data_IF_711291310333
#
_entry.id   IF_711291310333
#
_cell.length_a   1.000
_cell.length_b   1.000
_cell.length_c   1.000
_cell.angle_alpha   90.00
_cell.angle_beta   90.00
_cell.angle_gamma   90.00
#
_symmetry.space_group_name_H-M   'P 1'
#
loop_
_entity.id
_entity.type
_entity.pdbx_description
1 polymer ?
#
# COMPACT_ATOMS: atom_id res chain seq x y z
N UNK A 1 52.47 -44.64 33.34
CA UNK A 1 52.61 -43.56 32.84
C UNK A 1 52.19 -43.64 31.37
N UNK A 2 51.88 -44.76 30.55
CA UNK A 2 50.88 -44.10 29.14
C UNK A 2 49.99 -44.55 29.26
N UNK A 3 48.94 -45.02 30.27
CA UNK A 3 47.73 -45.07 30.65
C UNK A 3 46.95 -43.65 30.86
N UNK A 4 48.18 -42.87 31.85
CA UNK A 4 47.58 -41.67 32.50
C UNK A 4 47.89 -40.66 31.13
N UNK A 5 48.68 -40.57 30.41
CA UNK A 5 48.71 -39.99 29.32
C UNK A 5 47.78 -39.87 28.07
N UNK A 6 47.23 -41.18 28.13
CA UNK A 6 46.06 -41.43 27.09
C UNK A 6 44.73 -40.52 27.46
N UNK A 7 44.45 -40.90 28.89
CA UNK A 7 43.21 -40.27 29.61
C UNK A 7 43.57 -38.73 29.79
N UNK A 8 44.36 -37.91 30.02
CA UNK A 8 44.75 -36.51 29.67
C UNK A 8 44.46 -36.52 28.35
N UNK A 9 44.99 -37.16 27.53
CA UNK A 9 44.58 -36.82 25.34
C UNK A 9 43.48 -36.58 25.65
N UNK A 10 42.16 -37.78 25.94
CA UNK A 10 41.10 -37.46 25.92
C UNK A 10 40.02 -36.53 26.53
N UNK A 11 41.16 -35.76 27.65
CA UNK A 11 39.93 -34.98 28.52
C UNK A 11 40.36 -33.98 27.68
N UNK A 12 41.37 -33.06 27.30
CA UNK A 12 41.81 -31.83 26.63
C UNK A 12 41.21 -32.15 25.32
N UNK A 13 41.03 -33.13 24.42
CA UNK A 13 40.22 -33.12 23.02
C UNK A 13 38.54 -32.90 23.38
N UNK A 14 37.94 -33.48 24.51
CA UNK A 14 36.56 -33.19 25.04
C UNK A 14 36.52 -31.97 25.62
N UNK A 15 37.73 -30.89 25.63
CA UNK A 15 37.78 -29.67 26.20
C UNK A 15 37.83 -28.52 24.79
N UNK A 16 38.31 -29.17 23.70
CA UNK A 16 38.61 -28.06 22.80
C UNK A 16 37.42 -28.28 22.07
N UNK A 17 36.62 -29.40 22.46
CA UNK A 17 35.19 -29.68 21.40
C UNK A 17 33.99 -28.45 22.24
N UNK A 18 34.46 -27.99 23.20
CA UNK A 18 33.20 -27.42 24.22
C UNK A 18 33.38 -25.76 24.29
N UNK A 19 34.66 -25.05 23.47
CA UNK A 19 35.22 -23.64 23.35
C UNK A 19 34.95 -23.08 22.13
N UNK A 20 34.16 -24.18 21.16
CA UNK A 20 34.03 -23.42 19.65
C UNK A 20 32.45 -23.11 19.47
N UNK A 21 31.59 -23.25 20.25
CA UNK A 21 30.13 -23.56 19.82
C UNK A 21 29.97 -22.32 20.26
N UNK A 22 29.99 -20.51 20.34
CA UNK A 22 29.14 -19.50 20.07
C UNK A 22 28.78 -19.48 18.97
N UNK A 23 27.79 -19.76 18.43
CA UNK A 23 27.13 -19.67 17.04
C UNK A 23 26.38 -18.26 17.08
N UNK A 24 26.67 -17.15 16.86
CA UNK A 24 26.27 -15.98 16.75
C UNK A 24 25.23 -16.37 15.92
N UNK A 25 23.90 -16.12 16.75
CA UNK A 25 22.91 -15.98 15.43
C UNK A 25 22.70 -14.92 15.03
N UNK A 26 22.74 -15.19 13.64
CA UNK A 26 22.32 -13.88 12.84
C UNK A 26 21.15 -13.87 12.64
N UNK A 27 20.17 -13.17 13.45
CA UNK A 27 19.01 -13.15 12.60
C UNK A 27 18.97 -11.99 11.90
N UNK A 28 18.62 -11.63 11.07
CA UNK A 28 18.13 -9.93 9.98
C UNK A 28 17.33 -9.29 10.91
N UNK A 29 17.77 -7.73 10.77
CA UNK A 29 17.13 -7.04 12.02
C UNK A 29 16.46 -6.17 11.02
N UNK A 30 15.21 -5.25 11.95
CA UNK A 30 14.73 -3.97 11.64
C UNK A 30 16.13 -3.03 11.70
N UNK A 31 16.28 -1.68 10.82
CA UNK A 31 16.26 -0.60 11.04
C UNK A 31 15.56 0.40 10.97
N UNK A 32 15.61 1.54 11.64
CA UNK A 32 14.80 2.42 11.35
C UNK A 32 15.87 3.99 11.49
N UNK A 33 15.45 4.93 10.94
CA UNK A 33 15.64 6.47 10.69
C UNK A 33 14.66 7.20 10.65
N UNK A 34 14.84 8.56 10.09
CA UNK A 34 13.96 9.54 10.22
C UNK A 34 12.79 9.56 8.67
N UNK A 35 13.57 8.53 7.78
CA UNK A 35 13.12 8.26 6.17
C UNK A 35 12.16 7.41 6.80
N UNK A 36 12.45 6.36 7.24
CA UNK A 36 11.43 4.60 7.34
C UNK A 36 12.46 3.78 8.00
N UNK A 37 11.84 2.77 7.76
CA UNK A 37 12.09 1.14 8.12
C UNK A 37 13.06 0.22 6.92
N UNK A 38 13.93 -0.25 7.56
CA UNK A 38 14.61 -1.27 6.05
C UNK A 38 15.21 -2.50 7.02
N UNK A 39 15.47 -3.82 6.35
CA UNK A 39 15.56 -4.72 6.76
C UNK A 39 17.00 -5.10 6.87
N UNK A 40 17.72 -5.64 7.69
CA UNK A 40 19.37 -5.77 7.18
C UNK A 40 18.99 -7.63 7.60
N UNK A 41 19.47 -8.20 6.50
CA UNK A 41 19.74 -9.69 6.57
C UNK A 41 20.95 -10.01 7.29
N UNK A 42 21.36 -11.48 7.57
CA UNK A 42 22.44 -12.50 8.72
C UNK A 42 23.67 -12.01 8.16
N UNK A 43 24.12 -11.39 6.12
CA UNK A 43 24.84 -11.76 5.73
C UNK A 43 25.51 -9.76 5.80
N UNK A 44 24.49 -9.03 6.37
CA UNK A 44 24.70 -7.48 6.43
C UNK A 44 24.45 -7.04 4.91
N UNK A 45 23.71 -7.75 4.34
CA UNK A 45 22.94 -7.23 2.90
C UNK A 45 21.76 -6.49 3.43
N UNK A 46 21.06 -5.87 2.45
CA UNK A 46 19.64 -5.28 3.14
C UNK A 46 18.36 -5.44 1.74
N UNK A 47 17.54 -5.66 2.06
CA UNK A 47 16.27 -5.90 1.45
C UNK A 47 16.52 -4.54 0.13
N UNK A 48 16.10 -4.75 -1.27
CA UNK A 48 15.74 -3.31 -2.10
C UNK A 48 15.31 -4.17 -3.31
N UNK A 49 14.26 -3.19 -3.58
CA UNK A 49 12.96 -3.74 -5.07
C UNK A 49 12.24 -5.02 -4.62
N UNK A 50 12.19 -5.70 -3.45
CA UNK A 50 12.19 -6.91 -3.50
C UNK A 50 10.91 -7.31 -2.20
N UNK A 51 10.47 -8.32 -2.28
CA UNK A 51 9.71 -8.83 -0.87
C UNK A 51 10.56 -9.61 -0.41
N UNK A 52 10.11 -9.28 0.83
CA UNK A 52 10.85 -10.17 2.50
C UNK A 52 9.54 -10.75 2.84
N UNK A 53 9.88 -12.18 3.36
CA UNK A 53 8.93 -12.68 4.72
C UNK A 53 10.04 -12.43 5.85
N UNK A 54 8.99 -11.77 6.83
CA UNK A 54 9.79 -11.50 7.69
C UNK A 54 8.77 -12.27 9.08
N UNK A 55 8.85 -12.50 10.23
CA UNK A 55 7.58 -13.02 11.31
C UNK A 55 6.77 -14.19 10.87
N UNK A 56 6.55 -14.64 9.17
CA UNK A 56 5.34 -14.82 9.00
C UNK A 56 4.64 -13.90 8.25
N UNK A 57 4.80 -12.27 7.96
CA UNK A 57 4.69 -11.64 7.39
C UNK A 57 5.07 -10.96 6.02
N UNK A 58 4.49 -10.73 5.01
CA UNK A 58 5.26 -10.73 3.67
C UNK A 58 5.36 -8.84 3.52
N UNK A 59 6.60 -8.35 3.46
CA UNK A 59 7.32 -6.84 3.01
C UNK A 59 7.78 -6.26 2.13
N UNK A 60 7.11 -5.32 1.23
CA UNK A 60 8.04 -4.85 0.48
C UNK A 60 9.00 -3.97 0.53
N UNK A 61 10.27 -3.94 0.09
CA UNK A 61 11.25 -2.70 -0.04
C UNK A 61 11.05 -1.83 -1.47
N UNK A 62 11.11 -0.51 -1.08
CA UNK A 62 11.24 0.13 -2.55
C UNK A 62 13.04 0.12 -3.14
N UNK A 63 13.44 0.52 -3.95
CA UNK A 63 14.37 0.86 -4.79
C UNK A 63 15.69 1.25 -3.86
N UNK A 64 15.25 2.39 -2.75
CA UNK A 64 16.01 3.27 -2.13
C UNK A 64 16.43 2.17 -0.70
N UNK A 65 15.35 0.81 -0.68
CA UNK A 65 15.46 0.27 0.62
C UNK A 65 14.69 0.18 1.47
N UNK A 66 13.63 1.33 1.62
CA UNK A 66 13.08 1.56 2.72
C UNK A 66 11.49 0.76 2.29
N UNK A 67 11.16 0.29 3.68
CA UNK A 67 10.08 -0.89 3.51
C UNK A 67 8.16 0.50 3.17
N UNK A 68 7.82 -0.23 2.34
CA UNK A 68 6.81 0.06 1.82
C UNK A 68 5.38 -0.09 2.55
N UNK A 69 4.57 1.26 3.08
CA UNK A 69 3.25 1.08 3.92
C UNK A 69 2.45 1.76 3.67
N UNK A 70 0.91 1.35 4.68
CA UNK A 70 0.23 2.43 4.50
C UNK A 70 -1.01 2.50 3.06
N UNK A 71 -0.90 1.37 2.37
CA UNK A 71 -1.01 2.39 0.83
C UNK A 71 -0.83 1.13 -0.22
N UNK A 72 -1.28 1.40 -1.36
CA UNK A 72 -1.28 0.42 -3.04
C UNK A 72 -0.06 0.13 -3.59
N UNK A 73 0.47 -1.04 -3.65
CA UNK A 73 1.92 -1.16 -3.85
C UNK A 73 1.40 -1.91 -5.63
N UNK A 74 2.09 -1.31 -6.84
CA UNK A 74 1.59 -1.63 -8.06
C UNK A 74 2.82 -2.12 -8.72
N UNK A 75 2.51 -3.52 -8.62
CA UNK A 75 3.93 -4.22 -9.66
C UNK A 75 3.60 -5.25 -10.49
N UNK A 76 4.09 -5.39 -11.79
CA UNK A 76 3.62 -6.03 -12.75
C UNK A 76 1.86 -6.28 -13.13
N UNK A 77 1.42 -4.76 -13.49
CA UNK A 77 0.16 -4.52 -13.56
C UNK A 77 -0.72 -5.27 -12.49
N UNK A 78 -0.35 -5.80 -11.23
CA UNK A 78 -0.83 -6.46 -10.04
C UNK A 78 -0.96 -5.05 -8.96
N UNK A 79 -2.03 -5.16 -8.31
CA UNK A 79 -2.11 -4.22 -6.86
C UNK A 79 -2.33 -4.90 -5.72
N UNK A 80 -1.40 -4.65 -4.53
CA UNK A 80 -0.96 -4.55 -3.34
C UNK A 80 -1.29 -4.13 -2.32
N UNK A 81 -2.09 -4.46 -1.43
CA UNK A 81 -2.60 -3.75 -0.08
C UNK A 81 -1.30 -3.89 1.10
N UNK A 82 -0.92 -2.65 1.58
CA UNK A 82 0.21 -2.82 2.38
C UNK A 82 -0.36 -1.84 3.75
N UNK A 83 -0.76 -3.11 4.84
CA UNK A 83 -1.20 -2.44 5.75
C UNK A 83 -0.16 -1.11 6.77
N UNK A 84 -0.99 -0.48 7.44
CA UNK A 84 0.13 0.67 8.39
C UNK A 84 1.44 -0.57 9.09
N UNK A 85 1.56 -1.62 9.61
CA UNK A 85 2.78 -1.66 9.82
C UNK A 85 3.86 -2.15 8.43
N UNK A 86 3.25 -2.26 7.48
CA UNK A 86 3.59 -2.38 6.04
C UNK A 86 3.77 -3.86 5.64
N UNK A 87 3.05 -4.72 6.44
CA UNK A 87 2.99 -6.06 5.79
C UNK A 87 1.68 -6.36 4.88
N UNK A 88 1.63 -7.13 4.28
CA UNK A 88 0.67 -7.48 3.03
C UNK A 88 -0.50 -7.84 3.54
N UNK A 89 -1.89 -7.55 3.26
CA UNK A 89 -3.10 -7.46 3.56
C UNK A 89 -3.69 -8.60 2.40
N UNK A 90 -4.10 -9.87 2.76
CA UNK A 90 -4.37 -10.67 2.12
C UNK A 90 -5.69 -11.40 2.70
N UNK A 91 -6.77 -12.10 2.09
CA UNK A 91 -7.81 -12.31 2.51
C UNK A 91 -8.95 -11.37 2.93
N UNK A 92 -9.00 -10.22 2.73
CA UNK A 92 -9.55 -8.94 2.82
C UNK A 92 -10.19 -8.27 1.67
N UNK A 93 -11.48 -8.12 2.22
CA UNK A 93 -12.39 -7.38 1.38
C UNK A 93 -13.00 -6.35 2.04
N UNK A 94 -12.60 -5.24 1.01
CA UNK A 94 -13.00 -3.67 1.75
C UNK A 94 -14.50 -3.41 1.00
N UNK A 95 -15.51 -4.60 0.53
CA UNK A 95 -16.64 -3.80 -0.64
C UNK A 95 -16.61 -3.51 -1.61
N UNK A 96 -15.59 -2.69 -1.96
CA UNK A 96 -15.26 -1.95 -3.69
C UNK A 96 -14.24 -2.62 -4.13
N UNK A 97 -13.14 -3.43 -3.38
CA UNK A 97 -12.47 -4.69 -3.91
C UNK A 97 -12.14 -5.69 -3.18
N UNK A 98 -11.38 -6.34 -3.18
CA UNK A 98 -10.80 -7.34 -2.17
C UNK A 98 -9.54 -7.94 -2.22
N UNK A 99 -8.57 -8.35 -1.65
CA UNK A 99 -7.27 -8.93 -1.76
C UNK A 99 -7.56 -10.37 -1.48
N UNK A 100 -6.91 -11.51 -2.40
CA UNK A 100 -6.67 -12.80 -2.25
C UNK A 100 -5.86 -13.08 -1.43
N UNK A 101 -5.79 -14.94 -1.31
CA UNK A 101 -4.53 -15.44 -0.44
C UNK A 101 -3.46 -15.24 -0.66
N UNK A 102 -2.80 -14.64 -1.94
CA UNK A 102 -1.69 -14.01 -2.21
C UNK A 102 -1.50 -12.39 -2.09
N UNK A 103 -2.82 -11.29 -1.62
CA UNK A 103 -2.67 -10.20 -1.95
C UNK A 103 -2.80 -9.78 -2.71
N UNK A 104 -3.59 -10.31 -3.91
CA UNK A 104 -3.26 -9.05 -5.27
C UNK A 104 -4.52 -8.66 -4.93
N UNK A 105 -4.85 -7.37 -5.24
CA UNK A 105 -5.80 -6.45 -4.74
C UNK A 105 -6.16 -6.43 -5.87
N UNK A 106 -7.74 -6.93 -6.22
CA UNK A 106 -8.81 -6.63 -7.45
C UNK A 106 -10.16 -5.38 -7.13
N UNK A 107 -10.44 -4.53 -7.60
CA UNK A 107 -11.33 -3.76 -7.41
C UNK A 107 -12.62 -4.41 -8.16
N UNK A 108 -14.02 -4.63 -7.36
CA UNK A 108 -14.70 -4.70 -7.98
C UNK A 108 -15.47 -4.61 -9.28
N UNK A 109 -16.02 -6.02 -10.49
CA UNK A 109 -16.15 -5.81 -11.59
C UNK A 109 -17.39 -5.38 -11.85
N UNK A 110 -17.39 -3.72 -11.80
CA UNK A 110 -18.50 -3.30 -12.53
C UNK A 110 -19.13 -3.55 -14.09
N UNK A 111 -18.46 -4.29 -14.66
CA UNK A 111 -18.93 -5.16 -16.03
C UNK A 111 -20.51 -6.01 -15.60
N UNK A 112 -20.57 -6.56 -14.14
CA UNK A 112 -21.43 -7.75 -13.97
C UNK A 112 -22.85 -6.77 -13.78
N UNK A 113 -23.04 -5.65 -13.52
CA UNK A 113 -23.83 -5.25 -12.67
C UNK A 113 -24.85 -4.70 -13.78
N UNK A 114 -25.87 -4.90 -14.12
CA UNK A 114 -27.03 -4.49 -14.47
C UNK A 114 -27.22 -2.89 -14.57
N UNK A 115 -26.54 -2.25 -13.93
CA UNK A 115 -27.00 -0.80 -13.72
C UNK A 115 -26.07 0.30 -13.94
N UNK A 116 -26.68 1.17 -14.58
CA UNK A 116 -25.34 2.48 -15.34
C UNK A 116 -25.26 3.48 -13.91
N UNK A 117 -24.64 3.00 -13.16
CA UNK A 117 -24.18 3.42 -11.52
C UNK A 117 -22.43 3.39 -11.30
N UNK A 118 -22.35 3.98 -10.77
CA UNK A 118 -20.74 4.31 -10.80
C UNK A 118 -20.69 4.00 -9.19
N UNK A 119 -20.35 2.91 -8.74
CA UNK A 119 -20.37 2.18 -7.79
C UNK A 119 -19.15 2.80 -6.96
N UNK A 120 -18.31 2.98 -7.38
CA UNK A 120 -17.14 3.32 -6.67
C UNK A 120 -17.09 4.57 -6.10
N UNK A 121 -17.88 6.10 -7.15
CA UNK A 121 -18.21 7.04 -6.46
C UNK A 121 -19.43 6.75 -5.55
N UNK A 122 -20.30 5.98 -5.11
CA UNK A 122 -20.95 5.54 -3.65
C UNK A 122 -20.26 4.92 -2.82
N UNK A 123 -19.03 4.43 -3.04
CA UNK A 123 -18.27 3.80 -1.63
C UNK A 123 -17.53 5.45 -1.50
N UNK A 124 -17.13 6.17 -2.45
CA UNK A 124 -16.00 7.85 -1.87
C UNK A 124 -17.67 8.16 -1.37
N UNK A 125 -18.95 8.12 -1.14
CA UNK A 125 -19.85 8.86 -0.79
C UNK A 125 -20.17 8.87 0.62
N UNK A 126 -19.92 7.36 0.87
CA UNK A 126 -20.19 6.63 1.93
C UNK A 126 -19.03 6.93 2.91
N UNK A 127 -17.54 7.30 2.75
CA UNK A 127 -16.79 7.66 3.11
C UNK A 127 -16.68 9.24 3.12
N UNK A 128 -17.39 9.90 3.03
CA UNK A 128 -18.06 11.14 3.07
C UNK A 128 -17.41 12.00 2.31
N UNK A 129 -17.07 11.56 0.86
CA UNK A 129 -16.77 12.46 -0.30
C UNK A 129 -17.46 12.53 -0.79
N UNK A 130 -17.73 13.91 -1.43
CA UNK A 130 -18.64 14.25 -2.36
C UNK A 130 -17.72 14.62 -3.62
N UNK A 131 -18.63 13.43 -4.28
CA UNK A 131 -18.51 13.16 -5.94
C UNK A 131 -19.00 13.86 -6.99
N UNK A 132 -20.28 14.36 -6.16
CA UNK A 132 -21.14 14.86 -7.22
C UNK A 132 -19.68 16.45 -7.29
N UNK A 133 -19.70 17.15 -6.47
CA UNK A 133 -18.83 18.87 -6.70
C UNK A 133 -17.42 18.30 -6.88
N UNK A 134 -16.89 16.98 -6.62
CA UNK A 134 -16.03 16.73 -7.73
C UNK A 134 -15.99 16.41 -8.70
N UNK A 135 -17.02 15.82 -9.75
CA UNK A 135 -17.59 15.89 -10.84
C UNK A 135 -17.10 17.06 -11.55
N UNK A 136 -18.48 17.86 -10.94
CA UNK A 136 -18.63 18.95 -11.77
C UNK A 136 -17.24 20.26 -11.45
N UNK A 137 -16.76 20.04 -10.39
CA UNK A 137 -15.45 20.80 -9.82
C UNK A 137 -14.06 20.54 -11.03
N UNK A 138 -13.92 19.35 -11.71
CA UNK A 138 -13.49 18.67 -12.84
C UNK A 138 -13.47 19.31 -13.92
N UNK A 139 -15.35 19.07 -14.26
CA UNK A 139 -15.75 19.73 -15.67
C UNK A 139 -15.44 21.14 -15.62
N UNK A 140 -15.57 22.48 -14.97
CA UNK A 140 -15.33 23.35 -14.94
C UNK A 140 -13.98 23.97 -14.51
N UNK A 141 -13.10 23.73 -14.04
CA UNK A 141 -11.83 24.02 -13.55
C UNK A 141 -10.79 23.63 -13.83
N UNK A 142 -9.78 24.46 -14.08
CA UNK A 142 -7.99 23.38 -13.99
C UNK A 142 -7.67 23.17 -13.33
N UNK A 143 -8.14 23.12 -11.91
CA UNK A 143 -7.47 22.15 -10.49
C UNK A 143 -8.63 22.21 -9.77
N UNK A 144 -9.00 21.34 -9.32
CA UNK A 144 -10.27 21.06 -8.21
C UNK A 144 -10.06 20.39 -7.06
N UNK A 145 -10.32 20.88 -5.31
CA UNK A 145 -9.40 20.05 -4.53
C UNK A 145 -11.18 19.71 -3.42
N UNK A 146 -10.44 18.51 -3.04
CA UNK A 146 -11.74 17.94 -2.14
C UNK A 146 -11.10 17.79 -0.65
N UNK A 147 -12.01 18.06 0.49
CA UNK A 147 -11.55 17.88 1.61
C UNK A 147 -12.82 17.19 1.76
N UNK A 148 -12.62 16.13 3.13
CA UNK A 148 -13.59 15.36 3.64
C UNK A 148 -13.02 15.28 4.99
N UNK A 149 -14.13 14.39 5.79
CA UNK A 149 -13.01 14.08 6.87
C UNK A 149 -12.57 12.29 6.26
N UNK A 150 -11.64 11.73 7.45
CA UNK A 150 -11.06 10.73 7.24
C UNK A 150 -11.23 9.71 8.54
N UNK A 151 -12.70 9.78 9.08
CA UNK A 151 -13.13 8.74 10.07
C UNK A 151 -13.91 7.86 9.56
N UNK A 152 -14.38 7.52 8.40
CA UNK A 152 -15.38 6.32 7.42
C UNK A 152 -14.06 5.89 7.00
N UNK A 153 -12.92 6.01 6.54
CA UNK A 153 -12.24 5.65 5.66
C UNK A 153 -12.06 4.38 6.03
N UNK A 154 -11.73 3.35 4.86
CA UNK A 154 -11.59 1.68 5.23
C UNK A 154 -10.23 1.68 6.44
N UNK A 155 -10.40 0.24 7.24
CA UNK A 155 -9.00 0.19 7.74
C UNK A 155 -8.52 -1.10 7.25
N UNK A 156 -7.17 -1.56 7.29
CA UNK A 156 -6.54 -2.42 7.44
C UNK A 156 -7.17 -3.42 8.47
N UNK A 157 -6.57 -4.74 8.60
CA UNK A 157 -6.79 -5.72 9.49
C UNK A 157 -5.84 -5.17 11.00
N UNK A 158 -5.25 -4.18 11.12
CA UNK A 158 -4.56 -3.81 12.27
C UNK A 158 -5.29 -2.73 12.71
N UNK A 159 -6.33 -2.35 11.94
CA UNK A 159 -7.12 -0.88 12.20
C UNK A 159 -6.48 0.62 12.13
N UNK A 160 -5.44 0.24 11.15
CA UNK A 160 -4.85 1.37 10.18
C UNK A 160 -5.55 2.21 9.57
N UNK A 161 -4.86 3.33 9.22
CA UNK A 161 -5.90 4.07 8.04
C UNK A 161 -6.02 4.02 6.91
N UNK A 162 -6.87 2.89 6.16
CA UNK A 162 -5.88 2.73 4.54
C UNK A 162 -6.32 4.26 3.39
N UNK A 163 -6.24 5.42 3.81
CA UNK A 163 -6.02 6.82 3.05
C UNK A 163 -5.78 6.21 1.49
N UNK A 164 -4.62 5.72 1.08
CA UNK A 164 -4.40 5.69 0.02
C UNK A 164 -4.96 4.59 -0.48
N UNK A 165 -5.44 3.59 0.02
CA UNK A 165 -6.62 2.60 -1.10
C UNK A 165 -7.39 3.77 -1.29
N UNK A 166 -8.23 4.43 -0.85
CA UNK A 166 -9.18 5.49 -1.10
C UNK A 166 -9.07 6.61 -2.07
N UNK A 167 -7.75 7.17 -1.95
CA UNK A 167 -6.97 7.46 -3.24
C UNK A 167 -6.90 7.08 -5.11
N UNK A 168 -7.17 5.29 -4.30
CA UNK A 168 -7.14 4.54 -6.12
C UNK A 168 -8.55 4.88 -6.04
N UNK A 169 -9.60 4.65 -5.57
CA UNK A 169 -10.87 4.12 -5.20
C UNK A 169 -11.64 5.32 -6.22
N UNK A 170 -10.85 7.01 -5.44
CA UNK A 170 -11.90 8.34 -6.18
C UNK A 170 -11.15 7.96 -7.87
N UNK A 171 -9.74 7.52 -7.77
CA UNK A 171 -9.28 7.78 -9.42
C UNK A 171 -10.19 6.47 -10.19
N UNK A 172 -10.54 5.18 -9.77
CA UNK A 172 -11.37 4.31 -10.17
C UNK A 172 -12.75 4.97 -10.71
N UNK A 173 -13.44 5.87 -9.72
CA UNK A 173 -14.63 6.37 -10.28
C UNK A 173 -14.35 7.61 -11.00
N UNK A 174 -13.48 8.34 -10.99
CA UNK A 174 -13.36 9.41 -11.67
C UNK A 174 -13.04 8.72 -13.20
N UNK A 175 -12.44 7.73 -13.42
CA UNK A 175 -12.01 6.85 -15.06
C UNK A 175 -13.54 6.34 -15.21
N UNK A 176 -14.10 5.91 -14.30
CA UNK A 176 -15.30 5.30 -15.02
C UNK A 176 -16.11 6.26 -15.37
N UNK A 177 -16.52 7.32 -14.28
CA UNK A 177 -17.31 8.68 -15.35
C UNK A 177 -16.54 8.91 -16.60
N UNK A 178 -15.69 9.37 -16.73
CA UNK A 178 -15.06 9.91 -17.99
C UNK A 178 -15.14 8.60 -19.09
N UNK A 179 -14.98 7.23 -18.45
CA UNK A 179 -15.62 7.08 -20.09
C UNK A 179 -16.73 6.23 -20.09
N UNK A 180 -17.90 6.34 -19.16
CA UNK A 180 -18.83 6.40 -19.75
C UNK A 180 -19.61 7.43 -20.46
N UNK A 181 -19.05 9.04 -19.98
CA UNK A 181 -18.92 10.19 -20.46
C UNK A 181 -18.41 9.94 -22.25
N UNK A 182 -17.77 9.18 -21.93
CA UNK A 182 -17.22 9.46 -23.81
C UNK A 182 -16.21 9.80 -24.19
N UNK A 183 -15.56 10.42 -22.84
CA UNK A 183 -14.03 11.64 -22.80
C UNK A 183 -13.11 11.32 -23.08
N UNK A 184 -12.73 11.29 -24.23
CA UNK A 184 -11.16 10.79 -24.31
C UNK A 184 -10.14 11.73 -24.25
N UNK A 185 -9.03 11.38 -23.56
CA UNK A 185 -7.51 12.28 -23.12
C UNK A 185 -7.70 13.19 -22.36
N UNK A 186 -8.56 12.55 -20.75
CA UNK A 186 -8.81 13.26 -19.62
C UNK A 186 -7.44 12.90 -18.93
N UNK A 187 -6.74 13.74 -18.98
CA UNK A 187 -5.35 13.51 -18.09
C UNK A 187 -5.66 14.64 -17.12
N UNK A 188 -4.83 13.93 -15.71
CA UNK A 188 -4.58 14.87 -14.71
C UNK A 188 -3.72 14.64 -14.09
N UNK A 189 -3.23 15.22 -12.75
CA UNK A 189 -2.11 14.85 -12.15
C UNK A 189 -2.79 15.08 -10.41
N UNK A 190 -2.49 14.35 -9.30
CA UNK A 190 -2.77 15.10 -8.14
C UNK A 190 -2.09 15.16 -7.41
N UNK A 191 -2.10 15.89 -5.68
CA UNK A 191 -1.70 15.69 -4.49
C UNK A 191 -2.78 15.38 -3.57
N UNK A 192 -1.94 14.93 -2.48
CA UNK A 192 -2.86 14.55 -1.32
C UNK A 192 -2.31 14.76 0.20
N UNK A 193 -2.84 15.08 1.05
CA UNK A 193 -2.81 14.89 2.53
C UNK A 193 -3.46 14.40 3.29
N UNK A 194 -2.84 13.31 4.11
CA UNK A 194 -4.03 12.67 5.27
C UNK A 194 -3.20 13.81 6.75
N UNK A 195 -3.90 13.55 7.33
CA UNK A 195 -3.79 14.43 8.52
C UNK A 195 -4.24 13.28 9.67
N UNK A 196 -3.57 12.34 10.23
CA UNK A 196 -4.51 11.78 11.51
C UNK A 196 -4.89 12.09 12.16
N UNK A 197 -4.25 13.04 12.93
CA UNK A 197 -4.81 14.39 14.35
C UNK A 197 -5.76 14.84 13.84
N UNK A 198 -5.90 15.89 13.12
CA UNK A 198 -7.24 16.33 12.62
C UNK A 198 -8.40 15.60 11.84
N UNK A 199 -8.22 14.09 12.26
CA UNK A 199 -9.27 13.69 10.95
C UNK A 199 -9.43 14.17 9.80
N UNK A 200 -8.57 14.63 8.98
CA UNK A 200 -8.38 15.32 7.77
C UNK A 200 -7.94 14.85 6.82
N UNK A 201 -7.99 14.55 5.33
CA UNK A 201 -7.88 14.06 4.35
C UNK A 201 -8.74 15.68 3.38
N UNK A 202 -7.39 15.95 2.52
CA UNK A 202 -7.75 16.90 1.68
C UNK A 202 -7.05 16.25 0.02
N UNK A 203 -7.38 16.22 -0.83
CA UNK A 203 -7.00 15.69 -2.71
C UNK A 203 -7.34 16.94 -3.43
N UNK A 204 -6.09 17.39 -4.49
CA UNK A 204 -6.26 18.23 -5.14
C UNK A 204 -5.86 17.50 -6.08
N UNK A 205 -6.57 17.86 -7.23
CA UNK A 205 -6.23 17.39 -9.00
C UNK A 205 -5.72 18.87 -9.67
N UNK A 206 -5.23 18.42 -10.71
CA UNK A 206 -4.35 19.57 -11.72
C UNK A 206 -5.10 18.81 -13.11
N UNK A 207 -6.28 18.87 -13.59
CA UNK A 207 -6.23 18.83 -15.15
C UNK A 207 -5.02 19.42 -15.88
N UNK A 208 -4.89 17.99 -16.94
CA UNK A 208 -3.46 18.64 -18.28
C UNK A 208 -4.10 19.58 -19.14
N UNK A 209 -2.84 20.46 -19.37
CA UNK A 209 -3.56 21.07 -20.49
C UNK A 209 -3.90 20.89 -21.87
N UNK A 210 -3.69 19.97 -21.95
CA UNK A 210 -4.05 18.95 -23.19
C UNK A 210 -4.81 18.39 -23.24
N UNK A 211 -6.12 17.90 -21.88
CA UNK A 211 -7.05 18.28 -21.86
C UNK A 211 -7.94 18.88 -22.18
N UNK A 212 -9.39 18.24 -22.85
CA UNK A 212 -10.46 18.59 -23.51
C UNK A 212 -10.74 20.00 -22.76
N UNK A 213 -10.85 21.30 -23.24
CA UNK A 213 -11.28 22.73 -22.61
C UNK A 213 -12.91 22.67 -21.74
N UNK A 214 -13.43 21.89 -22.21
CA UNK A 214 -14.37 21.46 -21.63
C UNK A 214 -14.40 19.78 -21.77
N UNK A 215 -14.59 18.69 -20.82
CA UNK A 215 -15.34 17.56 -20.52
C UNK A 215 -16.79 17.93 -20.52
N UNK A 216 -17.40 18.08 -21.32
CA UNK A 216 -18.55 18.22 -21.70
C UNK A 216 -19.11 17.66 -20.86
N UNK A 217 -19.73 18.38 -19.49
CA UNK A 217 -20.40 17.83 -18.24
C UNK A 217 -20.06 16.44 -18.22
N UNK A 218 -19.06 16.37 -16.85
CA UNK A 218 -19.23 15.39 -16.07
C UNK A 218 -20.08 15.74 -15.15
N UNK A 219 -21.49 15.95 -15.42
CA UNK A 219 -22.81 16.44 -14.99
C UNK A 219 -23.55 15.32 -14.99
N UNK A 220 -23.73 13.82 -14.15
CA UNK A 220 -24.68 12.95 -13.97
C UNK A 220 -25.89 13.83 -13.99
N UNK A 221 -26.98 13.25 -14.54
CA UNK A 221 -28.50 13.81 -13.55
C UNK A 221 -28.94 12.51 -12.80
#
# INVERSE_FOLDING_TARGET
MRTSIRKLAILMIALCLSVSSSIISFAGEWKQDSKGYWYVNDDGTFVVNDWKQIDNNWYHFGSDGYMQHSGVLSLDGKKYVLMSSGALETNRNYGFGSSDENGIFTFIDIFTIEQEENLYATYCEQFGIDMSALFNGLGHNREYTINCSNVNFPKDSEGGVQSRLVVELIKEAINFNVWFAGVHGFDYSYTYKYDKEANSFTMTFKISDNAPTSAPSIIMY
#
